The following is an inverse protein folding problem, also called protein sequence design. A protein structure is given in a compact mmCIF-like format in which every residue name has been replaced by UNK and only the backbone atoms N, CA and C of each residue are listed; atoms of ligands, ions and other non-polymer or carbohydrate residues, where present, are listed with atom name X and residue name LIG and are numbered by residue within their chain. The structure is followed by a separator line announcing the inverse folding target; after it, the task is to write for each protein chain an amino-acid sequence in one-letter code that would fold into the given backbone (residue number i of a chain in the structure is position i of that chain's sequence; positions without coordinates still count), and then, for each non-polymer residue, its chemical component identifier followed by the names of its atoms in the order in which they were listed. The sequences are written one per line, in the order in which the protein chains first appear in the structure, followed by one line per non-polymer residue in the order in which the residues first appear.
data_IF_229118113485
#
_entry.id   IF_229118113485
#
_cell.length_a   1.000
_cell.length_b   1.000
_cell.length_c   1.000
_cell.angle_alpha   90.00
_cell.angle_beta   90.00
_cell.angle_gamma   90.00
#
_symmetry.space_group_name_H-M   'P 1'
#
loop_
_entity.id
_entity.type
_entity.pdbx_description
1 polymer ?
#
# COMPACT_ATOMS: atom_id res chain seq x y z
N UNK A 1 15.32 11.93 -6.73
CA UNK A 1 16.76 10.92 -6.76
C UNK A 1 16.56 10.30 -6.00
N UNK A 2 15.85 9.22 -5.85
CA UNK A 2 16.33 7.91 -4.64
C UNK A 2 17.63 7.78 -4.76
N UNK A 3 18.60 7.77 -4.22
CA UNK A 3 19.40 7.35 -3.91
C UNK A 3 19.89 5.96 -2.40
N UNK A 4 18.49 4.82 -3.88
CA UNK A 4 19.31 3.15 -3.12
C UNK A 4 20.58 3.16 -2.67
N UNK A 5 21.02 2.88 -1.38
CA UNK A 5 22.21 2.10 -0.90
C UNK A 5 22.38 1.39 -1.72
N UNK A 6 23.02 1.35 -3.05
CA UNK A 6 23.51 -0.17 -3.82
C UNK A 6 24.48 -0.01 -3.34
N UNK A 7 24.96 -1.01 -2.16
CA UNK A 7 25.68 -1.39 -1.56
C UNK A 7 26.45 -2.63 -2.67
N UNK A 8 28.26 -2.26 -3.38
CA UNK A 8 28.37 -2.55 -4.43
C UNK A 8 29.61 -3.96 -3.65
N UNK A 9 29.48 -5.28 -3.75
CA UNK A 9 29.88 -6.37 -3.06
C UNK A 9 31.40 -6.88 -4.15
N UNK A 10 32.35 -6.99 -3.50
CA UNK A 10 33.48 -7.33 -4.13
C UNK A 10 33.39 -8.82 -4.48
N UNK A 11 33.53 -10.16 -5.45
CA UNK A 11 33.65 -11.31 -4.93
C UNK A 11 34.05 -12.29 -4.37
N UNK A 12 34.88 -11.54 -3.08
CA UNK A 12 35.11 -12.32 -1.84
C UNK A 12 33.88 -11.94 -0.80
N UNK A 13 33.64 -10.66 -0.61
CA UNK A 13 32.52 -10.64 0.33
C UNK A 13 31.29 -11.08 -0.17
N UNK A 14 31.06 -11.21 -1.19
CA UNK A 14 29.78 -11.54 -2.06
C UNK A 14 29.94 -13.25 -1.53
N UNK A 15 30.71 -14.29 -2.07
CA UNK A 15 30.91 -15.56 -1.63
C UNK A 15 30.61 -15.38 -0.04
N UNK A 16 31.39 -15.09 0.39
CA UNK A 16 31.26 -14.71 2.24
C UNK A 16 29.70 -14.86 2.44
N UNK A 17 28.92 -13.51 2.09
CA UNK A 17 27.19 -13.70 2.14
C UNK A 17 26.11 -14.46 1.86
N UNK A 18 26.73 -15.71 0.77
CA UNK A 18 26.66 -16.10 0.24
C UNK A 18 26.53 -17.69 0.93
N UNK A 19 28.02 -17.63 1.58
CA UNK A 19 28.46 -18.95 1.94
C UNK A 19 28.78 -19.79 1.04
N UNK A 20 29.32 -19.42 0.44
CA UNK A 20 30.42 -20.31 -1.30
C UNK A 20 31.36 -19.64 -1.25
N UNK A 21 31.90 -20.97 -2.37
CA UNK A 21 33.54 -20.18 -2.94
C UNK A 21 33.34 -19.26 -3.44
N UNK A 22 34.30 -18.29 -4.02
CA UNK A 22 34.63 -17.31 -4.90
C UNK A 22 34.61 -18.15 -6.06
N UNK A 23 35.43 -19.34 -6.32
CA UNK A 23 35.32 -20.07 -7.40
C UNK A 23 34.01 -20.55 -7.54
N UNK A 24 33.31 -20.99 -7.10
CA UNK A 24 31.37 -21.15 -7.15
C UNK A 24 30.65 -20.05 -8.14
N UNK A 25 31.19 -18.85 -7.47
CA UNK A 25 30.52 -17.26 -7.65
C UNK A 25 30.88 -16.91 -9.62
N UNK A 26 32.01 -17.61 -9.70
CA UNK A 26 32.89 -17.29 -11.07
C UNK A 26 32.41 -18.39 -12.26
N UNK A 27 31.57 -19.77 -11.75
CA UNK A 27 30.99 -20.80 -11.98
C UNK A 27 29.74 -20.08 -12.87
N UNK A 28 28.81 -19.57 -11.80
CA UNK A 28 27.76 -19.00 -12.05
C UNK A 28 27.65 -17.97 -12.81
N UNK A 29 28.33 -17.18 -12.65
CA UNK A 29 28.45 -16.15 -13.77
C UNK A 29 28.40 -16.72 -15.24
N UNK A 30 29.84 -18.10 -15.65
CA UNK A 30 29.69 -18.57 -16.72
C UNK A 30 28.70 -18.73 -17.02
N UNK A 31 27.52 -19.64 -16.09
CA UNK A 31 26.79 -20.18 -16.35
C UNK A 31 25.71 -19.69 -16.43
N UNK A 32 25.67 -18.21 -16.10
CA UNK A 32 24.36 -17.40 -16.61
C UNK A 32 22.93 -18.00 -14.75
N UNK A 33 23.49 -18.86 -14.28
CA UNK A 33 22.83 -18.78 -12.98
C UNK A 33 22.87 -17.58 -11.63
N UNK A 34 24.16 -16.77 -11.93
CA UNK A 34 23.72 -15.53 -11.09
C UNK A 34 25.17 -14.85 -11.75
N UNK A 35 24.79 -13.50 -13.06
CA UNK A 35 25.83 -12.95 -13.74
C UNK A 35 25.94 -11.62 -12.58
N UNK A 36 27.45 -11.83 -12.90
CA UNK A 36 28.10 -10.63 -12.26
C UNK A 36 27.99 -9.19 -13.00
N UNK A 37 28.05 -8.30 -12.34
CA UNK A 37 27.92 -6.96 -12.96
C UNK A 37 29.24 -6.61 -13.34
N UNK A 38 29.92 -5.71 -14.02
CA UNK A 38 31.10 -5.26 -14.50
C UNK A 38 31.33 -4.23 -14.55
N UNK A 39 32.49 -3.52 -14.03
CA UNK A 39 32.97 -2.17 -13.88
C UNK A 39 33.70 -1.75 -15.29
N UNK A 40 33.75 -0.41 -15.66
CA UNK A 40 34.04 0.27 -16.64
C UNK A 40 36.18 -0.79 -17.07
N UNK A 41 36.51 -1.09 -16.19
CA UNK A 41 37.64 -1.36 -15.72
C UNK A 41 37.23 -3.66 -16.24
N UNK A 42 36.16 -3.68 -16.26
CA UNK A 42 36.00 -5.50 -16.29
C UNK A 42 35.57 -6.35 -14.68
N UNK A 43 36.27 -5.14 -13.79
CA UNK A 43 36.56 -5.85 -13.01
C UNK A 43 34.74 -6.63 -12.32
N UNK A 44 34.67 -8.15 -11.99
CA UNK A 44 33.09 -7.91 -11.04
C UNK A 44 32.65 -7.52 -9.71
N UNK A 45 31.46 -7.47 -9.74
CA UNK A 45 30.81 -6.84 -8.71
C UNK A 45 29.45 -7.11 -8.75
N UNK A 46 28.96 -7.64 -7.38
CA UNK A 46 27.79 -7.70 -7.03
C UNK A 46 27.10 -7.05 -6.46
N UNK A 47 25.79 -6.84 -6.59
CA UNK A 47 24.46 -5.92 -5.73
C UNK A 47 24.06 -7.07 -4.53
N UNK A 48 23.45 -5.91 -3.39
CA UNK A 48 22.49 -6.50 -2.25
C UNK A 48 21.28 -7.17 -3.10
N UNK A 49 21.02 -6.77 -3.95
CA UNK A 49 19.99 -6.91 -4.46
C UNK A 49 19.73 -8.55 -5.12
N UNK A 50 20.82 -8.63 -5.84
CA UNK A 50 21.21 -10.06 -6.04
C UNK A 50 21.19 -11.04 -5.27
N UNK A 51 21.82 -10.59 -4.56
CA UNK A 51 22.26 -11.85 -2.98
C UNK A 51 20.29 -11.90 -2.71
N UNK A 52 19.53 -10.84 -2.43
CA UNK A 52 18.01 -11.10 -2.48
C UNK A 52 17.37 -12.04 -3.38
N UNK A 53 17.88 -11.25 -4.83
CA UNK A 53 16.71 -12.44 -5.76
C UNK A 53 17.21 -14.16 -6.01
N UNK A 54 18.81 -13.79 -5.09
CA UNK A 54 19.68 -15.56 -5.29
C UNK A 54 18.81 -16.20 -4.35
N UNK A 55 18.70 -15.15 -2.84
CA UNK A 55 17.55 -16.29 -2.20
C UNK A 55 15.91 -16.33 -1.73
N UNK A 56 15.62 -15.94 -3.40
CA UNK A 56 14.68 -16.15 -3.18
C UNK A 56 13.46 -14.91 -3.24
N UNK A 57 14.21 -14.03 -2.14
CA UNK A 57 13.52 -12.87 -1.72
C UNK A 57 13.27 -11.88 -3.42
N UNK A 58 12.26 -11.86 -3.40
CA UNK A 58 12.23 -10.79 -4.76
C UNK A 58 11.92 -9.59 -4.04
N UNK A 59 12.91 -8.71 -4.13
CA UNK A 59 12.72 -7.36 -4.44
C UNK A 59 12.94 -7.27 -6.10
N UNK A 60 11.78 -7.63 -6.40
CA UNK A 60 11.36 -6.70 -7.96
C UNK A 60 10.84 -5.16 -7.04
N UNK A 61 11.09 -4.14 -7.63
CA UNK A 61 11.02 -3.03 -6.94
C UNK A 61 9.36 -2.95 -7.36
N UNK A 62 9.10 -3.26 -6.48
CA UNK A 62 7.40 -3.26 -5.75
C UNK A 62 6.96 -2.29 -6.32
N UNK A 63 6.36 -2.55 -7.56
CA UNK A 63 5.68 -0.97 -8.42
C UNK A 63 4.14 -0.90 -7.93
N UNK A 64 4.16 -2.00 -6.80
CA UNK A 64 2.59 -1.21 -6.35
C UNK A 64 2.72 -0.07 -5.42
N UNK A 65 1.54 0.27 -5.42
CA UNK A 65 1.40 2.04 -4.98
C UNK A 65 1.13 1.78 -3.23
N UNK A 66 1.55 3.10 -2.58
CA UNK A 66 1.14 3.05 -1.30
C UNK A 66 0.37 4.39 -1.34
N UNK A 67 -1.46 3.91 -0.86
CA UNK A 67 -1.96 4.58 -0.91
C UNK A 67 -2.36 5.20 0.19
N UNK A 68 -3.15 6.21 0.42
CA UNK A 68 -3.71 6.74 1.52
C UNK A 68 -5.51 7.09 1.28
N UNK A 69 -6.08 6.65 1.98
CA UNK A 69 -7.56 6.68 1.83
C UNK A 69 -8.23 7.32 3.15
N UNK A 70 -8.73 8.31 2.39
CA UNK A 70 -9.68 9.22 3.65
C UNK A 70 -11.20 9.42 3.29
N UNK A 71 -12.14 9.58 4.10
CA UNK A 71 -13.42 9.38 3.81
C UNK A 71 -13.96 10.51 4.80
N UNK A 72 -15.54 10.81 4.77
CA UNK A 72 -16.37 11.54 5.38
C UNK A 72 -17.38 10.97 4.42
N UNK A 73 -18.45 11.04 5.60
CA UNK A 73 -19.95 10.99 5.14
C UNK A 73 -20.89 12.43 4.15
N UNK A 74 -20.34 13.10 4.22
CA UNK A 74 -20.93 13.99 3.47
C UNK A 74 -19.91 15.31 3.03
N UNK A 75 -19.95 16.02 1.80
CA UNK A 75 -19.71 17.08 1.67
C UNK A 75 -18.99 18.46 2.55
N UNK A 76 -20.11 18.40 3.25
CA UNK A 76 -20.20 19.70 4.54
C UNK A 76 -19.21 19.27 5.05
N UNK A 77 -18.46 18.10 4.96
CA UNK A 77 -17.35 17.56 5.62
C UNK A 77 -16.02 17.97 5.20
N UNK A 78 -15.66 18.86 4.67
CA UNK A 78 -14.64 18.99 4.00
C UNK A 78 -13.73 19.05 4.32
N UNK A 79 -13.85 20.23 5.47
CA UNK A 79 -12.26 20.32 6.12
C UNK A 79 -11.99 18.79 7.36
N UNK A 80 -13.01 18.24 7.80
CA UNK A 80 -12.29 17.18 8.50
C UNK A 80 -11.40 16.08 7.54
N UNK A 81 -12.07 16.12 6.12
CA UNK A 81 -11.68 15.44 4.73
C UNK A 81 -10.02 15.89 5.09
N UNK A 82 -9.77 16.80 4.80
CA UNK A 82 -8.57 17.31 4.54
C UNK A 82 -7.81 17.55 6.27
N UNK A 83 -7.82 17.50 7.23
CA UNK A 83 -7.85 17.17 8.47
C UNK A 83 -7.31 15.40 8.75
N UNK A 84 -7.84 14.46 8.02
CA UNK A 84 -7.48 13.28 7.88
C UNK A 84 -6.63 13.00 6.95
N UNK A 85 -6.59 13.54 5.79
CA UNK A 85 -5.61 13.52 4.97
C UNK A 85 -4.28 14.20 5.41
N UNK A 86 -4.48 15.37 5.88
CA UNK A 86 -3.17 16.47 6.71
C UNK A 86 -2.16 15.06 7.58
N UNK A 87 -2.90 14.49 8.80
CA UNK A 87 -2.47 13.41 9.53
C UNK A 87 -2.08 12.42 8.82
N UNK A 88 -2.40 11.88 8.18
CA UNK A 88 -1.96 10.56 7.11
C UNK A 88 -0.68 10.92 6.68
N UNK A 89 -0.83 12.10 6.09
CA UNK A 89 0.38 13.24 5.30
C UNK A 89 1.74 12.63 6.53
N UNK A 90 1.44 13.78 7.60
CA UNK A 90 2.24 13.96 8.38
C UNK A 90 2.75 12.16 8.98
N UNK A 91 1.74 11.05 9.26
CA UNK A 91 2.36 10.43 10.16
C UNK A 91 3.26 9.27 8.52
N UNK A 92 2.99 9.32 7.70
CA UNK A 92 3.57 9.09 6.55
C UNK A 92 5.31 9.58 6.46
N UNK A 93 5.20 10.95 6.28
CA UNK A 93 6.42 11.30 6.17
C UNK A 93 7.63 11.30 7.45
N UNK A 94 6.74 10.48 8.96
CA UNK A 94 7.54 10.13 10.11
C UNK A 94 8.11 8.68 10.09
N UNK A 95 7.31 8.57 9.33
CA UNK A 95 7.03 6.53 8.86
C UNK A 95 8.68 6.56 7.64
N UNK A 96 8.78 7.91 6.95
CA UNK A 96 9.41 7.49 5.66
C UNK A 96 9.05 6.76 4.49
N UNK A 97 7.35 6.93 4.79
CA UNK A 97 6.51 5.99 3.88
C UNK A 97 6.46 7.12 2.60
N UNK A 98 6.89 6.82 1.69
CA UNK A 98 6.78 7.53 0.22
C UNK A 98 4.86 7.48 0.10
N UNK A 99 4.04 8.19 -0.11
CA UNK A 99 2.60 8.27 -0.95
C UNK A 99 2.30 8.65 -2.45
N UNK A 100 2.00 7.29 -2.67
CA UNK A 100 2.08 7.28 -4.61
C UNK A 100 0.48 7.75 -4.90
N UNK A 101 -0.44 7.47 -3.73
CA UNK A 101 -1.59 8.12 -4.32
C UNK A 101 -2.44 8.83 -2.99
N UNK A 102 -3.60 9.56 -3.16
CA UNK A 102 -4.27 10.14 -1.84
C UNK A 102 -5.73 9.96 -2.67
N UNK A 103 -6.62 9.00 -1.93
CA UNK A 103 -8.01 8.94 -2.37
C UNK A 103 -8.99 9.48 -1.38
N UNK A 104 -9.57 10.42 -1.70
CA UNK A 104 -10.39 11.70 -0.52
C UNK A 104 -11.69 11.00 -1.40
N UNK A 105 -12.74 10.38 -0.29
CA UNK A 105 -14.10 9.90 -0.53
C UNK A 105 -15.28 10.66 0.27
N UNK A 106 -16.50 10.46 -0.56
CA UNK A 106 -17.55 11.15 -0.17
C UNK A 106 -18.62 10.23 -0.04
N UNK A 107 -19.48 10.01 1.13
CA UNK A 107 -20.25 9.16 0.65
C UNK A 107 -20.57 7.94 2.36
N UNK A 108 -21.23 7.56 2.83
CA UNK A 108 -21.31 6.69 3.92
C UNK A 108 -20.50 5.77 4.22
N UNK A 109 -20.16 5.07 4.84
CA UNK A 109 -19.55 3.68 5.48
C UNK A 109 -20.04 2.58 5.53
N UNK A 110 -21.27 3.00 5.08
CA UNK A 110 -22.59 1.87 4.78
C UNK A 110 -23.15 1.50 3.09
N UNK A 111 -22.27 2.78 2.56
CA UNK A 111 -22.27 2.49 0.96
C UNK A 111 -21.39 2.01 0.37
N UNK A 112 -21.57 0.70 0.39
CA UNK A 112 -20.56 0.18 -0.96
C UNK A 112 -20.21 0.26 -2.76
N UNK A 113 -21.39 1.25 -3.08
CA UNK A 113 -21.31 1.51 -4.10
C UNK A 113 -20.78 2.87 -4.52
N UNK A 114 -19.57 3.19 -3.51
CA UNK A 114 -19.08 4.15 -3.78
C UNK A 114 -17.70 4.08 -4.74
N UNK A 115 -17.90 4.98 -5.75
CA UNK A 115 -17.10 4.85 -6.98
C UNK A 115 -15.75 4.57 -6.94
N UNK A 116 -14.76 5.53 -6.11
CA UNK A 116 -13.64 5.52 -5.85
C UNK A 116 -13.41 4.64 -4.60
N UNK A 117 -13.84 4.14 -3.61
CA UNK A 117 -13.79 2.72 -3.15
C UNK A 117 -13.65 1.65 -3.97
N UNK A 118 -14.90 1.64 -4.92
CA UNK A 118 -14.44 0.31 -5.81
C UNK A 118 -13.57 0.44 -7.17
N UNK A 119 -13.19 1.90 -7.26
CA UNK A 119 -12.13 1.99 -7.81
C UNK A 119 -10.69 1.24 -7.16
N UNK A 120 -10.54 1.47 -5.70
CA UNK A 120 -9.52 0.77 -5.28
C UNK A 120 -9.66 -0.19 -5.11
N UNK A 121 -10.73 -1.16 -5.06
CA UNK A 121 -10.64 -2.48 -4.48
C UNK A 121 -10.37 -3.29 -6.23
N UNK A 122 -10.89 -2.46 -6.92
CA UNK A 122 -10.41 -2.99 -8.44
C UNK A 122 -8.95 -3.19 -8.85
N UNK A 123 -7.70 -2.20 -8.42
CA UNK A 123 -6.54 -1.73 -7.67
C UNK A 123 -5.70 -2.79 -6.79
N UNK A 124 -6.78 -2.99 -6.06
CA UNK A 124 -5.94 -4.25 -5.38
C UNK A 124 -6.54 -5.48 -5.73
N UNK A 125 -7.21 -5.96 -6.19
CA UNK A 125 -7.92 -7.30 -7.13
C UNK A 125 -6.43 -7.38 -8.53
N UNK A 126 -6.00 -6.26 -9.09
CA UNK A 126 -5.06 -6.24 -9.72
C UNK A 126 -4.12 -6.19 -9.38
N UNK A 127 -3.83 -6.09 -8.25
CA UNK A 127 -2.35 -6.27 -7.41
C UNK A 127 -1.24 -4.86 -7.78
N UNK A 128 -2.17 -3.54 -7.73
CA UNK A 128 -1.36 -2.70 -7.88
C UNK A 128 -1.13 -2.02 -7.04
N UNK A 129 -1.75 -2.36 -5.92
CA UNK A 129 -1.69 -1.40 -4.18
C UNK A 129 -1.08 -2.63 -3.35
N UNK A 130 0.18 -1.52 -2.75
CA UNK A 130 1.23 -2.62 -1.56
C UNK A 130 -0.03 -2.42 -0.58
N UNK A 131 0.36 -1.28 -0.44
CA UNK A 131 -0.16 -0.44 1.68
C UNK A 131 -1.45 0.39 1.19
N UNK A 132 -2.52 0.11 1.83
CA UNK A 132 -3.61 1.09 1.77
C UNK A 132 -3.46 2.00 3.91
N UNK A 133 -3.51 3.09 3.60
CA UNK A 133 -3.19 4.10 4.46
C UNK A 133 -4.94 4.40 5.36
N UNK A 134 -4.89 4.18 6.53
CA UNK A 134 -6.35 4.67 7.16
C UNK A 134 -6.30 5.84 8.46
N UNK A 135 -6.78 6.27 8.91
CA UNK A 135 -7.15 7.21 10.29
C UNK A 135 -7.67 5.80 10.83
N UNK A 136 -8.73 5.46 10.75
CA UNK A 136 -9.61 4.27 11.40
C UNK A 136 -10.18 2.96 10.54
N UNK A 137 -10.64 2.21 11.28
CA UNK A 137 -11.45 0.69 10.24
C UNK A 137 -12.60 1.18 9.82
N UNK A 138 -13.29 2.15 10.15
CA UNK A 138 -14.31 2.90 9.86
C UNK A 138 -14.54 3.88 8.69
N UNK A 139 -13.27 4.62 8.40
CA UNK A 139 -12.93 4.91 7.80
C UNK A 139 -13.03 4.10 6.29
N UNK A 140 -12.35 3.41 6.36
CA UNK A 140 -12.44 2.31 5.50
C UNK A 140 -13.80 1.73 4.78
N UNK A 141 -14.27 0.91 5.87
CA UNK A 141 -15.62 0.72 6.03
C UNK A 141 -16.15 0.29 6.83
N UNK A 142 -17.28 0.76 7.65
CA UNK A 142 -18.49 0.37 8.82
C UNK A 142 -18.54 -0.83 9.32
N UNK A 143 -18.60 -1.51 8.16
CA UNK A 143 -19.13 -2.90 8.72
C UNK A 143 -18.27 -4.22 7.85
N UNK A 144 -17.48 -5.09 8.50
CA UNK A 144 -16.88 -6.24 8.08
C UNK A 144 -15.66 -5.86 7.28
N UNK A 145 -14.87 -5.07 8.28
CA UNK A 145 -13.62 -5.04 8.31
C UNK A 145 -12.69 -5.81 7.87
N UNK A 146 -12.59 -7.01 8.93
CA UNK A 146 -11.73 -8.09 9.13
C UNK A 146 -12.05 -8.91 7.71
N UNK A 147 -13.25 -8.81 7.58
CA UNK A 147 -12.93 -9.62 6.02
C UNK A 147 -12.53 -9.10 5.34
N UNK A 148 -12.61 -7.45 4.92
CA UNK A 148 -11.86 -6.86 3.86
C UNK A 148 -10.25 -6.86 3.98
N UNK A 149 -10.06 -6.90 5.51
CA UNK A 149 -8.45 -6.88 5.49
C UNK A 149 -8.35 -8.61 5.23
N UNK A 150 -9.03 -9.62 5.32
CA UNK A 150 -8.10 -10.72 4.47
C UNK A 150 -8.45 -10.71 3.13
N UNK A 151 -9.73 -10.13 2.93
CA UNK A 151 -9.57 -9.94 1.34
C UNK A 151 -8.36 -9.25 0.46
N UNK A 152 -8.00 -7.75 1.30
CA UNK A 152 -6.89 -6.99 0.88
C UNK A 152 -5.58 -8.40 0.96
N UNK A 153 -5.01 -9.02 1.77
CA UNK A 153 -4.71 -9.58 2.54
C UNK A 153 -3.69 -10.78 1.30
N UNK A 154 -4.73 -11.49 0.45
CA UNK A 154 -5.16 -12.52 -0.33
C UNK A 154 -4.21 -12.09 -1.73
N UNK A 155 -4.62 -10.10 -2.13
CA UNK A 155 -3.94 -10.11 -2.85
C UNK A 155 -2.65 -9.48 -3.16
N UNK A 156 -2.00 -9.42 -1.46
CA UNK A 156 -0.80 -9.09 -1.24
C UNK A 156 -0.65 -7.31 -0.55
N UNK A 157 -1.80 -7.18 -0.76
CA UNK A 157 -1.98 -6.35 0.32
C UNK A 157 -2.49 -5.55 1.48
N UNK A 158 -1.70 -4.59 2.36
CA UNK A 158 -2.23 -4.73 3.73
C UNK A 158 -2.58 -3.64 3.73
N UNK A 159 -3.86 -3.35 5.16
CA UNK A 159 -4.54 -1.91 5.58
C UNK A 159 -3.29 -1.87 7.15
N UNK A 160 -3.24 -0.43 6.73
CA UNK A 160 -2.53 0.00 8.05
C UNK A 160 -3.81 0.74 8.56
N UNK A 161 -4.17 0.53 10.30
CA UNK A 161 -4.87 1.76 10.45
C UNK A 161 -4.27 2.88 11.57
N UNK A 162 -3.77 3.95 11.64
CA UNK A 162 -3.16 4.85 12.57
C UNK A 162 -4.04 5.08 13.49
N UNK A 163 -5.02 4.82 13.63
CA UNK A 163 -5.78 5.22 15.16
C UNK A 163 -5.54 6.66 15.25
N UNK A 164 -6.68 7.56 15.14
CA UNK A 164 -6.57 9.12 15.97
C UNK A 164 -7.92 8.81 16.49
N UNK A 165 -7.59 8.98 17.77
CA UNK A 165 -8.57 8.87 19.52
C UNK A 165 -9.68 10.47 19.12
N UNK A 166 -9.10 11.47 18.35
CA UNK A 166 -9.84 12.50 18.61
C UNK A 166 -11.27 12.72 17.78
N UNK A 167 -11.48 11.89 17.00
CA UNK A 167 -12.90 11.67 16.05
C UNK A 167 -13.91 10.92 16.18
N UNK A 168 -14.86 11.64 17.15
CA UNK A 168 -15.93 11.11 17.83
C UNK A 168 -16.97 9.77 17.05
N UNK A 169 -16.69 8.59 16.71
CA UNK A 169 -17.10 7.60 16.12
C UNK A 169 -18.75 7.87 16.10
N UNK A 170 -19.23 7.90 17.53
CA UNK A 170 -20.20 8.16 17.91
C UNK A 170 -21.51 8.79 17.19
N UNK A 171 -20.78 9.95 16.69
CA UNK A 171 -21.56 11.09 15.83
C UNK A 171 -21.32 10.95 14.38
N UNK A 172 -20.56 10.44 13.69
CA UNK A 172 -20.62 9.90 12.13
C UNK A 172 -21.34 8.58 11.76
N UNK A 173 -21.35 7.98 13.41
CA UNK A 173 -22.80 6.59 12.90
C UNK A 173 -23.93 6.93 12.64
N UNK A 174 -24.08 8.24 13.64
CA UNK A 174 -25.50 8.55 13.62
C UNK A 174 -25.67 9.79 12.08
N UNK A 175 -24.94 10.36 11.29
CA UNK A 175 -24.43 10.95 10.76
C UNK A 175 -24.77 9.90 9.05
N UNK A 176 -24.13 8.60 9.43
CA UNK A 176 -24.04 7.61 8.46
C UNK A 176 -25.95 7.30 7.91
N UNK A 177 -26.37 6.52 9.32
CA UNK A 177 -27.39 6.01 9.32
C UNK A 177 -28.41 7.22 8.59
N UNK A 178 -28.44 8.51 9.42
CA UNK A 178 -29.35 9.71 8.73
C UNK A 178 -29.00 9.83 7.12
N UNK A 179 -28.17 9.57 6.39
CA UNK A 179 -27.73 9.72 4.55
C UNK A 179 -28.63 8.67 4.22
N UNK A 180 -28.31 7.35 4.97
CA UNK A 180 -28.86 6.20 4.29
C UNK A 180 -30.63 6.55 4.29
N UNK A 181 -30.92 6.76 5.14
CA UNK A 181 -32.08 6.83 5.41
C UNK A 181 -33.08 8.19 4.15
N UNK A 182 -32.30 8.88 4.17
CA UNK A 182 -32.41 10.51 3.41
C UNK A 182 -31.82 9.85 1.58
N UNK A 183 -30.98 8.98 1.24
CA UNK A 183 -30.73 8.53 0.13
C UNK A 183 -31.52 7.41 -0.38
N UNK A 184 -31.92 6.32 0.41
CA UNK A 184 -32.84 5.47 -0.17
C UNK A 184 -33.93 5.79 -0.29
N UNK A 185 -34.38 5.19 -2.06
CA UNK A 185 -35.84 5.91 -2.88
C UNK A 185 -36.78 5.52 -2.26
N UNK A 186 -37.24 6.19 -1.60
CA UNK A 186 -38.52 5.56 -1.29
C UNK A 186 -39.44 4.49 -1.94
N UNK A 187 -40.27 3.65 -0.99
CA UNK A 187 -40.93 2.61 -1.87
C UNK A 187 -41.81 3.30 -2.88
N UNK A 188 -42.60 4.07 -2.50
CA UNK A 188 -43.23 5.04 -3.56
C UNK A 188 -42.68 5.31 -4.95
N UNK A 189 -41.30 5.18 -5.39
CA UNK A 189 -40.98 6.15 -6.58
C UNK A 189 -40.90 4.64 -7.46
N UNK A 190 -40.90 3.10 -7.02
CA UNK A 190 -40.78 2.15 -7.81
C UNK A 190 -41.93 1.99 -8.70
N UNK A 191 -42.66 2.72 -8.58
CA UNK A 191 -44.24 2.22 -9.41
C UNK A 191 -44.39 4.15 -10.26
N UNK A 192 -43.42 4.11 -11.64
CA UNK A 192 -43.70 4.53 -12.96
C UNK A 192 -42.78 3.85 -13.72
#
# INVERSE_FOLDING_TARGET
MNTSNITNYKPKDFAELLGVSVKTLQRWDREGTLKANRTPTDRRYYTYDQYLQFKGINIENDKRQVVIYARVSTRNQKDDLQNQVAFLRQFCNAKGIIIDQCIEDYGSGLNYNRKKWNELLNEVMEQKIKTIIVTHKDRFIRFGYDWFEKFCMKFNTSIVVVNNEELSQQEELVQDIVCLLYTSPSPRDRTR
#
